data_IF_565767554311
#
_entry.id   IF_565767554311
#
_cell.length_a   1.000
_cell.length_b   1.000
_cell.length_c   1.000
_cell.angle_alpha   90.00
_cell.angle_beta   90.00
_cell.angle_gamma   90.00
#
_symmetry.space_group_name_H-M   'P 1'
#
loop_
_entity.id
_entity.type
_entity.pdbx_description
1 polymer ?
#
# COMPACT_ATOMS: atom_id res chain seq x y z
N UNK A 1 27.23 7.64 33.76
CA UNK A 1 26.22 8.16 32.64
C UNK A 1 26.52 6.57 32.22
N UNK A 2 24.75 6.11 32.50
CA UNK A 2 24.43 4.75 31.75
C UNK A 2 24.17 4.46 30.39
N UNK A 3 25.19 3.23 30.46
CA UNK A 3 25.11 3.26 29.11
C UNK A 3 23.92 2.64 28.11
N UNK A 4 23.37 2.92 27.18
CA UNK A 4 22.54 2.82 26.38
C UNK A 4 22.61 1.50 25.59
N UNK A 5 21.96 0.45 25.82
CA UNK A 5 21.94 -0.88 25.31
C UNK A 5 21.39 -1.19 24.31
N UNK A 6 21.17 -2.81 23.99
CA UNK A 6 20.44 -3.17 23.11
C UNK A 6 18.88 -3.69 23.99
N UNK A 7 19.49 -4.05 24.52
CA UNK A 7 18.05 -3.87 26.16
C UNK A 7 17.29 -3.22 26.40
N UNK A 8 17.86 -2.24 26.59
CA UNK A 8 17.24 -1.07 26.86
C UNK A 8 16.39 -0.15 25.95
N UNK A 9 16.88 -0.16 24.61
CA UNK A 9 15.84 0.05 23.07
C UNK A 9 15.23 -1.07 22.95
N UNK A 10 15.40 -1.84 23.27
CA UNK A 10 13.49 -3.12 23.07
C UNK A 10 13.07 -2.48 24.31
N UNK A 11 13.02 -2.50 25.32
CA UNK A 11 12.55 -2.07 26.43
C UNK A 11 11.88 -0.53 26.50
N UNK A 12 12.33 -0.16 25.79
CA UNK A 12 11.69 1.50 25.15
C UNK A 12 10.99 1.59 24.08
N UNK A 13 11.03 0.21 23.06
CA UNK A 13 10.02 -0.23 22.36
C UNK A 13 9.22 -0.88 22.56
N UNK A 14 9.55 -1.42 23.90
CA UNK A 14 7.84 -2.02 24.42
C UNK A 14 6.98 -0.92 24.76
N UNK A 15 7.36 0.19 25.85
CA UNK A 15 6.84 1.43 26.45
C UNK A 15 5.96 2.13 24.97
N UNK A 16 6.51 2.43 23.82
CA UNK A 16 6.37 2.84 22.80
C UNK A 16 5.10 2.08 21.94
N UNK A 17 5.32 0.95 21.90
CA UNK A 17 4.07 0.23 21.72
C UNK A 17 3.05 0.29 22.19
N UNK A 18 2.72 -0.07 23.62
CA UNK A 18 2.33 0.00 24.79
C UNK A 18 1.50 1.61 24.51
N UNK A 19 2.13 2.73 24.63
CA UNK A 19 1.74 3.57 24.05
C UNK A 19 0.54 4.20 23.36
N UNK A 20 0.81 3.64 21.78
CA UNK A 20 0.16 3.47 21.00
C UNK A 20 -1.39 2.58 20.93
N UNK A 21 -1.44 1.64 22.03
CA UNK A 21 -2.21 0.79 22.75
C UNK A 21 -2.60 -0.76 22.12
N UNK A 22 -0.76 -1.44 22.10
CA UNK A 22 -0.58 -2.43 21.51
C UNK A 22 -0.23 -3.20 22.85
N UNK A 23 -0.98 -4.22 23.13
CA UNK A 23 -0.67 -5.42 23.92
C UNK A 23 0.49 -5.70 23.51
N UNK A 24 0.78 -5.79 24.69
CA UNK A 24 2.89 -6.18 24.95
C UNK A 24 2.74 -7.14 25.50
N UNK A 25 3.14 -8.32 25.08
CA UNK A 25 3.29 -9.82 25.63
C UNK A 25 5.10 -10.33 25.81
N UNK A 26 5.01 -10.66 26.92
CA UNK A 26 6.73 -11.61 26.67
C UNK A 26 6.63 -12.99 26.09
N UNK A 27 6.99 -12.99 24.96
CA UNK A 27 7.24 -14.56 23.93
C UNK A 27 7.26 -15.84 24.82
N UNK A 28 8.64 -15.99 25.79
CA UNK A 28 8.53 -16.80 26.34
C UNK A 28 7.30 -17.69 27.19
N UNK A 29 6.56 -16.40 27.83
CA UNK A 29 5.16 -16.75 27.74
C UNK A 29 4.00 -17.54 27.73
N UNK A 30 4.13 -17.39 26.08
CA UNK A 30 3.56 -17.77 25.27
C UNK A 30 3.68 -19.61 25.07
N UNK A 31 2.55 -20.26 25.53
CA UNK A 31 2.32 -21.46 25.28
C UNK A 31 1.88 -21.87 24.09
N UNK A 32 3.43 -22.47 22.91
CA UNK A 32 2.87 -22.62 21.55
C UNK A 32 3.81 -23.50 21.05
N UNK A 33 3.68 -24.87 20.11
CA UNK A 33 4.94 -24.80 19.09
C UNK A 33 5.71 -24.07 19.03
N UNK A 34 7.41 -24.20 19.21
CA UNK A 34 8.56 -23.08 18.53
C UNK A 34 8.86 -22.79 17.07
N UNK A 35 7.91 -23.96 16.46
CA UNK A 35 7.84 -24.08 14.86
C UNK A 35 6.36 -23.30 14.72
N UNK A 36 5.80 -22.59 15.27
CA UNK A 36 4.75 -22.24 14.76
C UNK A 36 4.67 -20.78 15.21
N UNK A 37 4.53 -19.55 13.50
CA UNK A 37 4.85 -18.37 13.82
C UNK A 37 3.76 -17.65 13.80
N UNK A 38 2.56 -17.88 13.75
CA UNK A 38 1.52 -17.88 14.10
C UNK A 38 0.50 -17.71 15.52
N UNK A 39 0.00 -16.99 15.78
CA UNK A 39 -0.82 -16.86 17.42
C UNK A 39 -2.01 -17.08 17.09
N UNK A 40 -2.36 -18.66 16.99
CA UNK A 40 -3.35 -19.51 16.53
C UNK A 40 -4.91 -19.06 17.70
N UNK A 41 -4.60 -18.53 18.81
CA UNK A 41 -5.59 -18.51 19.72
C UNK A 41 -5.94 -16.82 19.18
N UNK A 42 -5.06 -15.90 18.86
CA UNK A 42 -5.78 -14.88 18.40
C UNK A 42 -6.15 -15.13 17.07
N UNK A 43 -5.65 -15.41 16.33
CA UNK A 43 -5.70 -16.33 15.21
C UNK A 43 -7.45 -16.33 15.37
N UNK A 44 -7.60 -17.24 15.98
CA UNK A 44 -9.46 -17.76 16.14
C UNK A 44 -10.32 -17.11 16.73
N UNK A 45 -9.33 -16.36 17.82
CA UNK A 45 -10.60 -15.54 18.60
C UNK A 45 -10.95 -14.08 17.26
N UNK A 46 -10.26 -13.60 16.33
CA UNK A 46 -10.49 -12.85 15.91
C UNK A 46 -11.62 -13.18 14.69
N UNK A 47 -10.92 -14.31 13.78
CA UNK A 47 -12.31 -14.78 13.23
C UNK A 47 -13.54 -15.18 13.32
N UNK A 48 -13.46 -15.50 14.99
CA UNK A 48 -14.63 -15.95 15.61
C UNK A 48 -15.26 -14.65 15.64
N UNK A 49 -15.01 -13.85 16.02
CA UNK A 49 -15.56 -12.61 16.22
C UNK A 49 -15.97 -11.61 15.16
N UNK A 50 -15.36 -11.68 14.72
CA UNK A 50 -15.39 -11.01 13.08
C UNK A 50 -16.62 -11.31 12.39
N UNK A 51 -16.61 -12.81 12.27
CA UNK A 51 -17.71 -13.70 11.61
C UNK A 51 -18.55 -13.93 12.23
N UNK A 52 -19.13 -13.90 13.49
CA UNK A 52 -19.89 -14.36 14.48
C UNK A 52 -21.61 -14.38 13.80
N UNK A 53 -22.11 -12.83 13.27
CA UNK A 53 -23.06 -13.05 12.34
C UNK A 53 -23.03 -14.11 11.07
N UNK A 54 -22.54 -14.48 10.85
CA UNK A 54 -22.38 -15.30 9.94
C UNK A 54 -21.93 -16.51 10.37
N UNK A 55 -22.32 -16.57 11.61
CA UNK A 55 -22.68 -18.13 12.08
C UNK A 55 -21.12 -18.62 11.67
N UNK A 56 -19.71 -18.22 11.70
CA UNK A 56 -18.82 -19.13 11.20
C UNK A 56 -18.37 -20.56 12.17
N UNK A 57 -18.18 -21.42 11.35
CA UNK A 57 -18.29 -22.64 12.95
C UNK A 57 -16.38 -23.27 12.48
N UNK A 58 -15.92 -23.63 13.73
CA UNK A 58 -15.04 -23.69 14.13
C UNK A 58 -14.09 -24.98 13.05
N UNK A 59 -14.35 -25.40 12.27
CA UNK A 59 -14.07 -25.90 11.18
C UNK A 59 -14.41 -25.56 10.10
N UNK A 60 -14.63 -24.32 10.00
CA UNK A 60 -14.52 -23.25 8.66
C UNK A 60 -13.26 -22.62 9.53
N UNK A 61 -13.30 -21.77 10.59
CA UNK A 61 -12.46 -21.36 11.15
C UNK A 61 -10.95 -21.80 10.77
N UNK A 62 -10.83 -23.41 11.16
CA UNK A 62 -9.65 -24.06 11.09
C UNK A 62 -9.92 -23.99 9.17
N UNK A 63 -10.43 -23.95 8.49
CA UNK A 63 -9.99 -24.22 7.16
C UNK A 63 -9.44 -23.00 6.59
N UNK A 64 -9.87 -21.73 7.15
CA UNK A 64 -9.81 -19.98 6.85
C UNK A 64 -7.98 -20.23 7.14
N UNK A 65 -7.97 -20.63 8.31
CA UNK A 65 -6.47 -20.66 8.84
C UNK A 65 -5.85 -21.53 8.04
N UNK A 66 -6.12 -22.84 7.50
CA UNK A 66 -5.08 -23.65 6.94
C UNK A 66 -5.23 -23.02 5.33
N UNK A 67 -6.10 -22.21 4.78
CA UNK A 67 -6.24 -21.52 3.16
C UNK A 67 -4.43 -20.90 3.48
N UNK A 68 -4.49 -19.44 5.16
CA UNK A 68 -3.88 -19.31 4.98
C UNK A 68 -1.95 -19.53 5.11
N UNK A 69 -1.81 -20.62 5.60
CA UNK A 69 -0.82 -21.30 5.47
C UNK A 69 -0.13 -22.05 4.41
N UNK A 70 -1.81 -22.61 3.60
CA UNK A 70 -1.18 -23.18 2.07
C UNK A 70 -0.18 -22.54 1.41
N UNK A 71 1.09 -23.25 0.97
CA UNK A 71 1.54 -22.61 -0.40
C UNK A 71 1.86 -23.52 -1.72
N UNK A 72 1.76 -22.45 -2.20
CA UNK A 72 1.93 -23.07 -3.73
C UNK A 72 3.57 -23.40 -4.16
N UNK A 73 4.18 -22.81 -3.28
CA UNK A 73 5.20 -23.01 -3.14
C UNK A 73 6.41 -22.18 -3.75
N UNK A 74 7.41 -22.11 -4.08
CA UNK A 74 8.32 -20.89 -5.00
C UNK A 74 8.96 -19.70 -4.36
N UNK A 75 9.74 -20.83 -2.72
CA UNK A 75 10.88 -19.98 -2.17
C UNK A 75 9.80 -18.81 -1.25
N UNK A 76 9.89 -18.25 -0.37
CA UNK A 76 9.96 -16.94 0.43
C UNK A 76 9.13 -15.77 0.08
N UNK A 77 9.99 -15.41 -1.21
CA UNK A 77 9.54 -14.16 -1.65
C UNK A 77 7.49 -14.89 -2.61
N UNK A 78 7.70 -15.97 -2.88
CA UNK A 78 6.48 -16.25 -3.61
C UNK A 78 5.64 -16.73 -2.59
N UNK A 79 6.09 -16.98 -1.07
CA UNK A 79 4.73 -17.01 -0.42
C UNK A 79 4.62 -16.21 0.41
N UNK A 80 5.60 -15.41 0.41
CA UNK A 80 5.04 -13.41 1.04
C UNK A 80 4.08 -12.81 0.54
N UNK A 81 4.55 -13.29 -1.09
CA UNK A 81 3.36 -12.60 -2.47
C UNK A 81 2.21 -13.27 -2.19
N UNK A 82 1.76 -14.56 -2.23
CA UNK A 82 0.58 -15.19 -1.59
C UNK A 82 0.18 -14.70 -0.36
N UNK A 83 0.39 -14.54 0.46
CA UNK A 83 0.23 -14.43 1.50
C UNK A 83 -0.33 -13.25 2.02
N UNK A 84 0.18 -12.31 1.82
CA UNK A 84 0.01 -10.56 1.60
C UNK A 84 -1.19 -10.35 0.54
N UNK A 85 -1.82 -11.21 -0.50
CA UNK A 85 -2.60 -11.08 -1.41
C UNK A 85 -4.11 -11.22 -0.39
N UNK A 86 -3.80 -12.35 0.17
CA UNK A 86 -4.79 -13.22 1.04
C UNK A 86 -4.88 -11.66 2.17
N UNK A 87 -4.11 -11.59 2.28
CA UNK A 87 -4.45 -10.44 3.50
C UNK A 87 -5.02 -9.20 3.23
N UNK A 88 -4.54 -8.95 1.81
CA UNK A 88 -4.92 -7.44 0.98
C UNK A 88 -6.39 -7.49 0.70
N UNK A 89 -6.86 -8.54 0.07
CA UNK A 89 -8.06 -8.92 -1.05
C UNK A 89 -9.02 -10.23 0.16
N UNK A 90 -8.62 -10.77 0.94
CA UNK A 90 -9.55 -11.40 1.69
C UNK A 90 -9.35 -13.09 0.39
N UNK A 91 -10.44 -13.96 0.80
CA UNK A 91 -10.63 -15.19 0.22
C UNK A 91 -12.02 -15.37 0.24
N UNK A 92 -12.49 -16.37 -0.69
CA UNK A 92 -14.07 -16.99 -0.63
C UNK A 92 -13.93 -18.43 0.28
N UNK A 93 -14.44 -18.13 1.39
CA UNK A 93 -14.68 -19.94 2.15
C UNK A 93 -15.49 -20.29 1.81
N UNK A 94 -15.95 -21.63 0.84
CA UNK A 94 -16.94 -22.34 1.04
C UNK A 94 -17.45 -23.27 2.26
N UNK A 95 -18.73 -22.90 2.80
CA UNK A 95 -19.35 -22.93 3.85
C UNK A 95 -19.58 -24.80 3.82
N UNK A 96 -19.64 -25.44 5.26
CA UNK A 96 -19.87 -26.41 5.33
C UNK A 96 -21.00 -27.02 5.21
N UNK A 97 -22.36 -25.93 6.03
CA UNK A 97 -23.72 -25.95 5.08
C UNK A 97 -23.57 -25.53 3.75
N UNK A 98 -23.97 -26.27 2.65
CA UNK A 98 -23.90 -26.16 1.38
C UNK A 98 -24.87 -25.72 0.71
N UNK A 99 -26.06 -25.10 1.48
CA UNK A 99 -27.34 -24.31 0.96
C UNK A 99 -26.71 -22.97 1.71
N UNK A 100 -25.88 -22.37 2.09
CA UNK A 100 -25.20 -21.03 2.49
C UNK A 100 -24.20 -20.60 1.21
N UNK A 101 -24.35 -19.25 0.91
CA UNK A 101 -23.45 -18.81 0.09
C UNK A 101 -22.15 -18.56 0.79
N UNK A 102 -21.06 -18.94 -0.39
CA UNK A 102 -19.87 -18.59 0.27
C UNK A 102 -19.25 -17.47 0.90
N UNK A 103 -18.75 -17.51 2.55
CA UNK A 103 -17.95 -16.28 2.81
C UNK A 103 -17.02 -15.55 2.65
N UNK A 104 -16.90 -14.68 2.28
CA UNK A 104 -15.65 -13.98 2.22
C UNK A 104 -14.81 -13.85 3.33
N UNK A 105 -13.35 -14.02 3.09
CA UNK A 105 -12.69 -14.01 4.91
C UNK A 105 -11.88 -13.51 4.27
N UNK A 106 -11.55 -12.10 5.36
CA UNK A 106 -10.91 -11.11 5.51
C UNK A 106 -9.88 -11.13 6.60
N UNK A 107 -8.70 -11.66 6.50
CA UNK A 107 -7.98 -12.26 8.08
C UNK A 107 -7.39 -10.75 8.69
N UNK A 108 -7.62 -9.73 8.27
CA UNK A 108 -7.60 -8.34 9.03
C UNK A 108 -8.69 -7.50 7.88
N UNK A 109 -9.29 -6.67 9.49
CA UNK A 109 -10.43 -6.19 9.22
C UNK A 109 -10.12 -4.43 8.87
N UNK A 110 -9.80 -4.00 7.26
CA UNK A 110 -9.65 -2.68 7.25
C UNK A 110 -11.27 -1.80 6.84
N UNK A 111 -12.32 -2.07 7.66
CA UNK A 111 -13.75 -1.73 7.69
C UNK A 111 -13.68 -0.44 8.88
N UNK A 112 -14.93 0.30 8.84
CA UNK A 112 -15.01 0.95 10.12
C UNK A 112 -14.70 0.47 11.88
N UNK A 113 -15.23 -0.97 11.04
CA UNK A 113 -14.30 -2.18 12.36
C UNK A 113 -13.71 -2.05 12.67
N UNK A 114 -12.32 -1.34 12.17
CA UNK A 114 -11.27 -2.14 12.50
C UNK A 114 -10.18 -2.14 13.60
N UNK A 115 -10.97 -1.53 15.00
CA UNK A 115 -10.78 -1.61 15.84
C UNK A 115 -10.84 -3.07 16.68
N UNK A 116 -11.48 -3.89 16.07
CA UNK A 116 -11.90 -5.10 16.22
C UNK A 116 -10.69 -6.14 16.06
N UNK A 117 -9.75 -5.75 15.89
CA UNK A 117 -8.33 -6.33 15.35
C UNK A 117 -7.67 -6.49 16.02
N UNK A 118 -7.20 -7.46 16.72
CA UNK A 118 -6.23 -7.99 17.94
C UNK A 118 -4.93 -7.32 17.55
N UNK A 119 -3.96 -6.29 18.58
CA UNK A 119 -2.85 -5.56 17.70
C UNK A 119 -1.67 -6.25 19.07
N UNK A 120 -0.77 -6.25 18.50
CA UNK A 120 0.16 -7.43 19.75
C UNK A 120 1.76 -6.61 19.32
N UNK A 121 2.51 -6.52 20.09
CA UNK A 121 3.87 -6.24 20.09
C UNK A 121 4.45 -7.31 21.04
N UNK A 122 5.53 -7.94 20.73
CA UNK A 122 5.95 -9.38 20.92
C UNK A 122 7.78 -9.33 20.78
N UNK A 123 8.02 -9.58 22.01
CA UNK A 123 9.79 -9.30 22.12
C UNK A 123 10.34 -10.77 22.56
N UNK A 124 11.24 -11.70 22.91
CA UNK A 124 11.66 -13.04 23.26
C UNK A 124 10.81 -13.77 22.30
N UNK A 125 10.33 -14.15 21.52
CA UNK A 125 9.57 -14.85 20.20
C UNK A 125 10.64 -16.07 19.72
N UNK A 126 11.16 -17.11 20.79
CA UNK A 126 11.92 -17.71 20.02
C UNK A 126 11.31 -18.65 19.02
N UNK A 127 12.13 -18.90 17.33
CA UNK A 127 11.41 -19.29 16.17
C UNK A 127 12.28 -20.53 16.00
N UNK A 128 12.01 -21.68 15.89
CA UNK A 128 12.80 -23.07 15.52
C UNK A 128 11.87 -22.88 14.03
N UNK A 129 13.31 -22.85 13.29
CA UNK A 129 13.14 -23.30 11.83
C UNK A 129 13.99 -23.65 11.41
N UNK A 130 15.01 -23.72 10.60
CA UNK A 130 16.07 -24.40 9.66
C UNK A 130 17.36 -24.09 11.16
N UNK A 131 17.54 -22.86 11.89
CA UNK A 131 18.31 -23.16 12.90
C UNK A 131 17.41 -21.78 14.08
N UNK A 132 17.00 -22.10 15.25
CA UNK A 132 16.90 -21.44 16.31
C UNK A 132 17.11 -19.88 16.12
N UNK A 133 16.12 -19.39 16.16
CA UNK A 133 16.41 -17.46 16.36
C UNK A 133 15.37 -16.72 16.75
N UNK A 134 15.69 -15.58 17.04
CA UNK A 134 14.87 -15.14 18.76
C UNK A 134 14.82 -13.38 18.00
N UNK A 135 14.12 -13.01 17.17
CA UNK A 135 13.90 -12.05 16.62
C UNK A 135 13.60 -10.46 17.76
N UNK A 136 14.20 -9.45 17.73
CA UNK A 136 14.26 -8.12 19.06
C UNK A 136 12.72 -8.33 19.01
N UNK A 137 11.52 -8.24 18.22
CA UNK A 137 10.43 -7.97 18.24
C UNK A 137 9.76 -7.88 17.09
N UNK A 138 8.56 -8.64 16.89
CA UNK A 138 7.30 -8.87 16.13
C UNK A 138 6.18 -8.25 16.38
N UNK A 139 5.79 -7.10 15.20
CA UNK A 139 4.31 -6.33 15.71
C UNK A 139 3.13 -7.86 14.80
N UNK A 140 2.17 -8.37 15.52
CA UNK A 140 1.21 -9.31 15.43
C UNK A 140 -0.04 -8.23 14.89
N UNK A 141 -0.93 -9.03 14.15
CA UNK A 141 -2.48 -8.58 13.86
C UNK A 141 -3.13 -9.72 13.84
N UNK A 142 -3.98 -9.53 14.62
CA UNK A 142 -4.72 -11.11 14.71
C UNK A 142 -4.11 -12.42 14.44
N UNK A 143 -2.60 -12.65 15.50
CA UNK A 143 -1.77 -13.07 15.30
C UNK A 143 -0.78 -13.87 14.65
N UNK A 144 -1.17 -13.05 13.42
CA UNK A 144 -0.38 -13.08 12.10
C UNK A 144 0.98 -11.80 11.75
N UNK A 145 2.15 -12.62 12.18
CA UNK A 145 3.55 -11.81 12.36
C UNK A 145 3.68 -10.75 11.27
N UNK A 146 3.33 -9.27 11.02
CA UNK A 146 3.36 -8.64 10.54
C UNK A 146 4.76 -7.67 10.14
N UNK A 147 5.66 -7.46 10.98
CA UNK A 147 6.25 -6.64 11.40
C UNK A 147 7.13 -7.47 11.86
N UNK A 148 8.74 -7.47 11.81
CA UNK A 148 9.49 -7.60 12.20
C UNK A 148 10.92 -6.97 12.27
N UNK A 149 11.04 -6.51 13.61
CA UNK A 149 12.08 -5.95 14.12
C UNK A 149 13.59 -6.20 14.46
N UNK A 150 14.64 -5.79 14.28
CA UNK A 150 15.71 -5.89 14.95
C UNK A 150 16.93 -4.94 15.19
N UNK A 151 17.33 -4.63 16.11
CA UNK A 151 17.59 -3.66 16.83
C UNK A 151 19.52 -3.95 17.30
N UNK A 152 20.18 -2.80 16.77
CA UNK A 152 21.90 -2.96 17.34
C UNK A 152 21.91 -1.72 18.16
N UNK A 153 23.07 -2.12 18.87
CA UNK A 153 23.54 -1.25 19.94
C UNK A 153 24.49 -0.12 19.23
N UNK A 154 24.08 1.33 19.08
CA UNK A 154 24.57 2.73 18.57
C UNK A 154 26.20 3.11 18.85
N UNK A 155 26.68 2.26 20.29
CA UNK A 155 27.85 2.77 20.56
C UNK A 155 28.90 1.57 20.25
N UNK A 156 28.37 0.64 19.48
CA UNK A 156 29.80 -0.54 19.51
C UNK A 156 30.22 -0.24 17.92
N UNK A 157 31.24 0.40 17.84
CA UNK A 157 31.91 0.34 16.40
C UNK A 157 31.55 -0.60 14.94
N UNK A 158 32.30 -1.70 15.23
CA UNK A 158 31.59 -2.55 14.20
C UNK A 158 30.31 -2.95 13.67
N UNK A 159 28.99 -2.59 14.87
CA UNK A 159 27.80 -2.67 14.83
C UNK A 159 26.86 -1.63 14.36
N UNK A 160 26.68 -1.64 12.77
CA UNK A 160 25.88 -0.32 12.23
C UNK A 160 24.51 -1.45 12.16
N UNK A 161 23.18 -0.24 12.03
CA UNK A 161 21.68 -0.87 11.26
C UNK A 161 22.10 -1.62 10.29
N UNK A 162 23.17 -1.99 9.40
CA UNK A 162 23.57 -2.60 8.23
C UNK A 162 23.42 -3.96 8.96
N UNK A 163 24.04 -4.22 10.12
CA UNK A 163 24.22 -5.57 10.24
C UNK A 163 22.88 -6.32 11.04
N UNK A 164 21.88 -4.98 11.32
CA UNK A 164 20.25 -5.53 11.66
C UNK A 164 19.68 -6.25 10.18
N UNK A 165 19.84 -5.47 9.43
CA UNK A 165 19.69 -5.25 7.43
C UNK A 165 19.88 -6.82 7.70
N UNK A 166 21.20 -7.12 7.42
CA UNK A 166 21.94 -8.28 7.00
C UNK A 166 21.25 -9.38 7.77
N UNK A 167 20.85 -9.17 8.85
CA UNK A 167 19.90 -10.25 9.80
C UNK A 167 18.90 -10.57 9.65
N UNK A 168 18.15 -9.52 9.04
CA UNK A 168 16.79 -9.92 8.64
C UNK A 168 16.53 -10.21 7.49
N UNK A 169 17.28 -9.71 6.64
CA UNK A 169 17.56 -10.19 4.78
C UNK A 169 18.11 -11.34 4.50
N UNK A 170 18.95 -11.51 5.30
CA UNK A 170 19.83 -12.84 5.04
C UNK A 170 19.61 -13.97 6.10
N UNK A 171 20.01 -13.50 7.15
CA UNK A 171 19.81 -14.56 7.99
C UNK A 171 18.67 -15.50 8.61
N UNK A 172 17.90 -14.45 9.11
CA UNK A 172 16.88 -14.72 9.36
C UNK A 172 15.59 -15.23 8.19
N UNK A 173 15.78 -14.43 6.69
CA UNK A 173 15.46 -15.47 5.78
C UNK A 173 15.77 -16.61 5.55
N UNK A 174 16.75 -16.84 5.66
CA UNK A 174 17.27 -18.38 5.61
C UNK A 174 17.04 -19.52 6.50
N UNK A 175 17.03 -19.14 7.81
CA UNK A 175 17.19 -19.74 9.08
C UNK A 175 15.33 -19.69 9.58
N UNK A 176 14.47 -19.02 9.41
CA UNK A 176 13.48 -19.02 10.23
C UNK A 176 12.12 -18.22 8.84
N UNK A 177 12.43 -18.95 7.35
CA UNK A 177 11.76 -18.63 6.44
C UNK A 177 10.40 -18.06 6.10
N UNK A 178 9.80 -19.18 7.37
CA UNK A 178 7.82 -19.03 7.35
C UNK A 178 7.73 -18.00 8.53
N UNK A 179 8.65 -17.61 9.16
CA UNK A 179 8.26 -15.93 9.85
C UNK A 179 7.83 -15.36 8.76
N UNK A 180 8.71 -15.08 7.49
CA UNK A 180 8.60 -13.99 5.99
C UNK A 180 7.41 -14.48 5.14
N UNK A 181 6.08 -15.30 5.69
CA UNK A 181 5.56 -15.77 4.38
C UNK A 181 4.34 -14.59 4.84
N UNK A 182 3.67 -14.16 6.55
CA UNK A 182 3.12 -12.86 6.67
C UNK A 182 3.19 -11.65 6.65
N UNK A 183 5.02 -11.67 6.43
CA UNK A 183 5.90 -10.15 6.70
C UNK A 183 5.39 -8.98 5.62
N UNK A 184 4.85 -8.29 6.04
CA UNK A 184 4.11 -6.87 5.36
C UNK A 184 5.64 -5.91 5.08
N UNK A 185 6.80 -5.36 6.31
CA UNK A 185 7.78 -4.75 6.18
C UNK A 185 8.67 -5.24 7.34
N UNK A 186 9.83 -4.55 7.34
CA UNK A 186 10.61 -5.13 8.60
C UNK A 186 11.47 -3.35 8.91
N UNK A 187 11.90 -4.14 10.44
CA UNK A 187 12.59 -2.17 11.29
C UNK A 187 13.84 -2.79 11.44
N UNK A 188 14.48 -1.73 10.83
CA UNK A 188 16.06 -2.06 11.85
C UNK A 188 16.40 -0.66 12.51
N UNK A 189 17.09 -0.72 13.45
CA UNK A 189 16.86 0.78 14.53
C UNK A 189 18.25 0.17 15.12
N UNK A 190 18.72 1.07 15.64
CA UNK A 190 20.10 1.80 17.02
C UNK A 190 19.52 2.66 17.47
N UNK A 191 18.20 2.74 17.38
CA UNK A 191 17.90 3.94 18.65
C UNK A 191 18.11 5.77 18.01
N UNK A 192 19.42 5.70 17.16
CA UNK A 192 19.16 7.12 16.65
C UNK A 192 19.31 6.83 15.10
N UNK A 193 19.19 5.91 14.63
CA UNK A 193 18.85 5.84 12.99
C UNK A 193 17.79 4.72 12.90
N UNK A 194 16.52 5.21 12.20
CA UNK A 194 15.54 3.92 12.69
C UNK A 194 15.02 4.10 11.08
N UNK A 195 14.90 3.01 10.48
CA UNK A 195 14.88 2.85 9.09
C UNK A 195 13.62 1.55 8.79
N UNK A 196 12.46 2.14 7.75
CA UNK A 196 11.84 0.89 7.65
C UNK A 196 11.85 0.64 5.62
N UNK A 197 11.41 -1.07 5.33
CA UNK A 197 11.84 -1.38 4.24
C UNK A 197 11.38 -2.84 4.08
N UNK A 198 11.11 -3.32 2.63
CA UNK A 198 10.86 -4.58 2.62
C UNK A 198 11.71 -5.59 2.86
N UNK A 199 11.99 -6.70 3.00
CA UNK A 199 12.54 -7.81 3.16
C UNK A 199 13.23 -7.89 1.95
N UNK A 200 12.58 -7.77 1.08
CA UNK A 200 13.13 -7.90 -0.31
C UNK A 200 13.98 -6.83 -1.02
N UNK A 201 14.00 -5.72 -0.49
CA UNK A 201 14.72 -4.61 -1.31
C UNK A 201 16.41 -4.27 -0.56
N UNK A 202 16.97 -3.98 -1.74
CA UNK A 202 18.26 -3.66 -1.30
C UNK A 202 18.28 -2.62 -0.30
N UNK A 203 19.53 -2.25 0.93
CA UNK A 203 19.51 -1.68 1.72
C UNK A 203 19.16 0.32 1.34
N UNK A 204 19.77 0.56 0.46
CA UNK A 204 19.39 2.00 -0.46
C UNK A 204 17.70 1.95 -0.31
N UNK A 205 16.79 1.13 -0.04
CA UNK A 205 15.42 1.09 0.23
C UNK A 205 14.81 1.52 1.09
N UNK A 206 15.96 1.20 2.20
CA UNK A 206 14.95 1.22 3.60
C UNK A 206 15.35 3.07 4.38
N UNK A 207 14.01 3.24 4.09
CA UNK A 207 13.36 4.60 4.96
C UNK A 207 13.32 5.14 6.14
N UNK A 208 13.47 6.06 6.76
CA UNK A 208 12.98 6.73 7.91
C UNK A 208 11.98 7.43 7.77
N UNK A 209 11.19 7.24 8.71
CA UNK A 209 9.26 7.83 8.21
C UNK A 209 9.29 9.17 9.46
N UNK A 210 9.33 10.14 8.74
CA UNK A 210 9.72 11.31 9.44
C UNK A 210 8.32 12.39 9.77
N UNK A 211 7.31 11.89 10.07
CA UNK A 211 6.29 12.57 9.96
C UNK A 211 5.01 11.96 10.95
N UNK A 212 4.52 12.61 11.92
CA UNK A 212 2.90 12.21 12.10
C UNK A 212 2.12 12.24 11.32
N UNK A 213 1.53 13.36 11.27
CA UNK A 213 0.98 13.81 9.89
C UNK A 213 1.48 14.76 8.94
N UNK A 214 0.78 14.70 8.28
CA UNK A 214 1.21 15.47 6.38
C UNK A 214 1.62 17.02 6.40
N UNK A 215 1.14 17.46 7.58
CA UNK A 215 1.03 19.03 7.71
C UNK A 215 2.34 19.17 8.88
N UNK A 216 2.93 18.56 9.51
CA UNK A 216 3.96 18.68 10.39
C UNK A 216 5.09 19.11 9.45
N UNK A 217 5.87 19.86 10.04
CA UNK A 217 7.25 20.29 9.95
C UNK A 217 8.29 18.46 9.83
N UNK A 218 8.83 18.28 8.81
CA UNK A 218 10.25 17.22 9.14
C UNK A 218 10.98 17.11 10.33
N UNK A 219 10.78 16.57 11.37
CA UNK A 219 11.56 16.97 12.68
C UNK A 219 13.45 16.23 11.90
N UNK A 220 14.19 17.32 12.35
CA UNK A 220 15.44 16.93 11.33
C UNK A 220 16.16 17.35 13.12
N UNK A 221 16.09 15.88 13.58
CA UNK A 221 16.67 15.08 14.84
C UNK A 221 16.74 13.48 14.70
N UNK A 222 17.65 12.74 14.86
CA UNK A 222 18.10 11.30 14.80
C UNK A 222 16.88 10.65 16.02
N UNK A 223 16.79 11.16 16.91
CA UNK A 223 15.78 10.49 17.71
C UNK A 223 14.17 10.88 17.47
N UNK A 224 13.70 11.70 16.73
CA UNK A 224 12.92 12.09 16.59
C UNK A 224 12.57 10.88 15.68
N UNK A 225 13.00 10.19 14.86
CA UNK A 225 12.58 9.05 13.36
C UNK A 225 12.18 8.34 14.37
N UNK A 226 12.69 8.10 15.35
CA UNK A 226 12.16 6.63 16.39
C UNK A 226 10.60 6.75 16.91
N UNK A 227 10.28 8.17 17.29
CA UNK A 227 8.82 8.70 17.86
C UNK A 227 7.66 8.81 16.51
N UNK A 228 8.07 9.63 15.74
CA UNK A 228 7.53 9.93 14.33
C UNK A 228 7.02 8.20 13.58
N UNK A 229 7.95 7.50 13.52
CA UNK A 229 7.68 5.98 13.19
C UNK A 229 7.03 5.51 14.17
N UNK A 230 6.99 5.69 15.78
CA UNK A 230 6.00 5.21 16.42
C UNK A 230 4.47 5.51 16.28
N UNK A 231 4.89 7.03 16.23
CA UNK A 231 3.38 7.66 16.39
C UNK A 231 2.49 8.05 14.86
N UNK A 232 3.93 7.75 13.79
CA UNK A 232 3.19 7.88 12.45
C UNK A 232 2.61 6.69 12.21
N UNK A 233 3.89 5.69 11.56
CA UNK A 233 3.51 4.18 10.93
C UNK A 233 2.96 3.62 11.41
N UNK A 234 3.37 2.93 12.94
CA UNK A 234 2.98 2.13 13.90
C UNK A 234 1.47 2.87 14.35
N UNK A 235 0.64 3.88 14.20
CA UNK A 235 -0.52 4.07 14.67
C UNK A 235 -1.34 2.70 13.82
N UNK A 236 -2.24 2.19 14.64
CA UNK A 236 -3.02 0.84 14.40
C UNK A 236 -3.26 1.09 13.17
N UNK A 237 -4.54 2.07 12.81
CA UNK A 237 -5.13 2.55 11.75
C UNK A 237 -4.49 2.92 10.29
N UNK A 238 -2.97 3.42 10.34
CA UNK A 238 -2.14 3.66 9.44
C UNK A 238 -1.19 2.39 9.33
N UNK A 239 -0.63 1.52 10.24
CA UNK A 239 -0.57 0.18 9.73
C UNK A 239 -1.26 -0.78 9.15
N UNK A 240 -2.62 -0.53 9.62
CA UNK A 240 -3.99 -1.27 8.42
C UNK A 240 -3.82 -0.99 6.88
N UNK A 241 -3.84 0.43 7.41
CA UNK A 241 -4.06 1.16 5.22
C UNK A 241 -2.64 0.89 4.95
N UNK A 242 -1.56 1.24 5.31
CA UNK A 242 -0.37 0.27 5.02
C UNK A 242 -0.14 -0.65 4.39
N UNK A 243 -0.70 -1.82 5.15
CA UNK A 243 -0.52 -3.33 4.50
C UNK A 243 -2.06 -3.38 3.76
N UNK A 244 -2.86 -2.51 3.91
CA UNK A 244 -3.91 -2.32 2.94
C UNK A 244 -3.48 -2.14 1.52
N UNK A 245 -2.94 -0.51 1.26
CA UNK A 245 -3.46 0.18 0.49
C UNK A 245 -1.93 0.63 -0.52
N UNK A 246 -1.02 0.28 0.16
CA UNK A 246 0.70 0.62 0.33
C UNK A 246 1.34 -0.69 0.42
N UNK A 247 1.28 -1.40 -0.07
CA UNK A 247 2.35 -2.77 -0.68
C UNK A 247 1.57 -2.95 -1.76
N UNK A 248 2.60 -2.45 -2.87
CA UNK A 248 2.48 -3.34 -4.39
C UNK A 248 3.63 -4.26 -4.29
N UNK A 249 2.57 -5.51 -5.23
CA UNK A 249 3.51 -6.60 -5.65
C UNK A 249 2.84 -6.85 -7.01
N UNK A 250 3.81 -6.60 -7.63
CA UNK A 250 3.76 -6.82 -9.12
C UNK A 250 3.03 -7.89 -9.73
N UNK A 251 1.97 -8.35 -10.58
CA UNK A 251 1.85 -9.67 -11.21
C UNK A 251 2.80 -10.82 -11.82
N UNK A 252 3.56 -9.75 -12.44
CA UNK A 252 4.60 -10.43 -12.88
C UNK A 252 5.85 -9.91 -12.44
N UNK A 253 6.66 -9.91 -11.42
CA UNK A 253 7.45 -9.70 -11.11
C UNK A 253 8.55 -10.30 -12.39
N UNK A 254 9.78 -9.12 -11.92
CA UNK A 254 11.14 -9.36 -12.94
C UNK A 254 12.31 -10.10 -11.50
N UNK A 255 11.91 -9.52 -10.12
CA UNK A 255 12.62 -10.25 -9.32
C UNK A 255 12.25 -10.27 -8.45
N UNK A 256 12.51 -10.22 -6.69
CA UNK A 256 11.90 -10.34 -5.65
C UNK A 256 11.15 -9.14 -5.56
N UNK A 257 10.25 -8.18 -6.54
CA UNK A 257 9.88 -6.74 -6.33
C UNK A 257 9.23 -6.98 -5.39
N UNK A 258 8.54 -6.38 -3.91
CA UNK A 258 7.82 -5.77 -3.42
C UNK A 258 8.19 -4.46 -3.07
N UNK A 259 7.11 -3.68 -3.02
CA UNK A 259 7.54 -1.95 -2.80
C UNK A 259 6.52 -1.72 -1.99
N UNK A 260 7.04 -1.22 -0.81
CA UNK A 260 6.56 -0.74 0.75
C UNK A 260 6.38 1.23 0.42
N UNK A 261 5.53 1.87 0.94
CA UNK A 261 5.46 3.37 0.33
C UNK A 261 6.28 3.87 1.39
N UNK A 262 6.92 4.78 0.92
CA UNK A 262 7.48 6.24 1.81
C UNK A 262 6.34 6.80 2.65
N UNK A 263 6.68 7.42 3.85
CA UNK A 263 5.54 7.93 4.36
C UNK A 263 5.66 9.71 3.49
N UNK A 264 6.41 10.27 2.42
CA UNK A 264 5.71 11.36 1.35
C UNK A 264 5.05 10.78 0.71
N UNK A 265 4.99 9.60 -0.29
CA UNK A 265 4.08 8.93 -0.95
C UNK A 265 2.73 8.70 -0.12
N UNK A 266 2.53 8.16 0.97
CA UNK A 266 1.37 7.85 1.80
C UNK A 266 0.72 9.16 1.98
N UNK A 267 1.07 10.50 2.44
CA UNK A 267 0.44 11.39 2.85
C UNK A 267 0.16 12.24 1.18
N UNK A 268 0.80 12.10 0.45
CA UNK A 268 0.17 12.72 -1.30
C UNK A 268 -1.01 11.92 -1.77
N UNK A 269 -0.85 10.52 -1.25
CA UNK A 269 -1.84 9.83 -1.87
C UNK A 269 -3.31 10.03 -1.14
N UNK A 270 -3.03 10.13 0.20
CA UNK A 270 -4.29 10.14 1.28
C UNK A 270 -5.37 11.36 0.78
N UNK A 271 -3.77 12.58 0.86
CA UNK A 271 -4.40 13.91 0.72
C UNK A 271 -5.27 13.76 -0.86
N UNK A 272 -4.88 13.23 -2.07
CA UNK A 272 -5.21 13.33 -3.36
C UNK A 272 -6.53 12.67 -3.44
N UNK A 273 -6.78 11.33 -2.62
CA UNK A 273 -7.61 10.94 -2.55
C UNK A 273 -8.78 11.59 -1.90
N UNK A 274 -8.60 12.13 -0.51
CA UNK A 274 -9.33 12.79 -0.17
C UNK A 274 -9.93 14.27 -0.61
N UNK A 275 -8.96 14.69 -0.97
CA UNK A 275 -9.39 15.76 -1.80
C UNK A 275 -10.43 15.28 -3.23
N UNK A 276 -10.13 14.68 -3.97
CA UNK A 276 -10.92 13.64 -4.86
C UNK A 276 -12.18 13.56 -4.68
N UNK A 277 -11.98 13.02 -3.22
CA UNK A 277 -13.19 12.44 -2.84
C UNK A 277 -14.52 13.51 -2.22
N UNK A 278 -14.26 14.57 -1.97
CA UNK A 278 -14.53 15.75 -1.19
C UNK A 278 -15.44 16.51 -2.67
N UNK A 279 -14.17 17.05 -4.07
CA UNK A 279 -14.88 17.40 -5.20
C UNK A 279 -15.18 17.20 -6.00
N UNK A 280 -15.67 15.14 -6.00
CA UNK A 280 -16.18 14.78 -6.81
C UNK A 280 -17.46 14.91 -7.85
N UNK A 281 -18.01 15.32 -9.11
CA UNK A 281 -19.17 15.28 -9.20
C UNK A 281 -20.10 14.17 -9.24
N UNK A 282 -20.11 13.24 -8.31
CA UNK A 282 -21.11 12.10 -7.34
C UNK A 282 -21.37 13.37 -6.18
N UNK A 283 -20.88 14.53 -5.76
CA UNK A 283 -21.08 14.63 -4.58
C UNK A 283 -21.98 16.60 -5.30
N UNK A 284 -23.16 16.41 -4.08
CA UNK A 284 -24.34 17.46 -4.71
C UNK A 284 -23.41 19.01 -4.62
N UNK A 285 -22.33 18.57 -3.67
CA UNK A 285 -21.65 19.91 -3.99
C UNK A 285 -19.92 19.96 -4.40
N UNK A 286 -20.09 19.23 -5.20
CA UNK A 286 -18.71 18.96 -5.82
C UNK A 286 -18.43 19.22 -7.13
N UNK A 287 -17.27 19.93 -7.31
CA UNK A 287 -17.06 20.75 -8.55
C UNK A 287 -16.12 20.14 -9.71
N UNK A 288 -15.71 18.75 -9.30
CA UNK A 288 -14.77 18.31 -10.26
C UNK A 288 -13.37 18.60 -10.48
N UNK A 289 -12.97 19.91 -9.06
CA UNK A 289 -11.59 19.84 -8.84
C UNK A 289 -10.71 18.81 -8.31
N UNK A 290 -9.72 18.48 -9.16
CA UNK A 290 -8.51 17.28 -8.40
C UNK A 290 -7.61 18.03 -7.75
N UNK A 291 -6.44 17.91 -7.16
CA UNK A 291 -5.22 18.38 -6.97
C UNK A 291 -4.41 18.30 -7.78
N UNK A 292 -2.84 18.68 -7.25
CA UNK A 292 -1.61 18.46 -8.11
C UNK A 292 -0.48 18.59 -7.00
N UNK A 293 0.45 16.96 -6.93
CA UNK A 293 1.23 16.53 -6.66
C UNK A 293 2.81 17.09 -6.98
N UNK A 294 3.13 17.68 -6.12
CA UNK A 294 4.40 18.56 -6.43
C UNK A 294 5.96 17.82 -5.87
N UNK A 295 6.19 16.42 -6.45
CA UNK A 295 7.31 15.64 -6.26
C UNK A 295 8.32 16.05 -6.95
N UNK A 296 9.82 15.47 -5.91
CA UNK A 296 10.92 16.14 -6.79
C UNK A 296 10.98 14.71 -7.72
N UNK A 297 12.00 14.73 -8.92
CA UNK A 297 12.19 13.71 -9.45
C UNK A 297 13.29 12.50 -9.03
N UNK A 298 12.50 11.60 -9.55
CA UNK A 298 12.69 10.24 -8.96
C UNK A 298 12.14 9.87 -7.26
N UNK A 299 10.84 10.66 -7.00
CA UNK A 299 10.81 10.26 -5.31
C UNK A 299 9.69 9.49 -5.73
N UNK A 300 9.40 8.49 -6.81
CA UNK A 300 8.40 7.63 -7.22
C UNK A 300 6.79 8.22 -7.26
N UNK A 301 6.51 9.15 -7.94
CA UNK A 301 5.18 9.99 -8.39
C UNK A 301 4.73 8.56 -8.72
N UNK A 302 5.31 7.52 -9.87
CA UNK A 302 4.46 6.48 -10.29
C UNK A 302 4.21 5.58 -9.25
N UNK A 303 4.51 5.23 -8.28
CA UNK A 303 4.40 4.10 -7.10
C UNK A 303 2.82 5.13 -6.49
N UNK A 304 3.39 6.62 -5.93
CA UNK A 304 2.22 7.18 -5.86
C UNK A 304 0.62 7.27 -6.36
N UNK A 305 1.16 7.25 -7.57
CA UNK A 305 -0.28 6.79 -8.98
C UNK A 305 -0.77 5.73 -8.53
N UNK A 306 0.37 4.32 -8.74
CA UNK A 306 -0.18 3.02 -8.38
C UNK A 306 -1.30 2.90 -7.09
N UNK A 307 -0.85 3.41 -5.70
CA UNK A 307 -1.29 3.64 -4.72
C UNK A 307 -2.83 4.26 -4.89
N UNK A 308 -2.34 5.43 -5.64
CA UNK A 308 -3.96 5.97 -5.82
C UNK A 308 -4.69 5.51 -6.07
N UNK A 309 -4.63 4.80 -7.75
CA UNK A 309 -5.02 4.04 -8.43
C UNK A 309 -6.08 2.96 -7.55
N UNK A 310 -5.12 2.32 -6.45
CA UNK A 310 -5.89 1.46 -6.04
C UNK A 310 -6.98 2.14 -4.74
N UNK A 311 -6.78 3.24 -4.33
CA UNK A 311 -7.86 3.31 -3.57
C UNK A 311 -8.84 3.87 -4.11
N UNK A 312 -8.63 4.56 -5.21
CA UNK A 312 -10.04 4.91 -6.11
C UNK A 312 -10.94 4.26 -6.59
N UNK A 313 -9.84 3.11 -7.17
CA UNK A 313 -11.00 1.37 -7.78
C UNK A 313 -11.67 0.70 -6.77
N UNK A 314 -11.19 1.03 -5.15
CA UNK A 314 -11.92 0.21 -4.21
C UNK A 314 -13.34 1.18 -3.58
N UNK A 315 -12.62 2.41 -3.32
CA UNK A 315 -13.95 3.54 -3.22
C UNK A 315 -15.35 3.30 -3.99
N UNK A 316 -16.42 2.54 -2.75
CA UNK A 316 -17.53 2.73 -2.83
C UNK A 316 -18.05 4.31 -3.32
N UNK A 317 -17.40 4.97 -2.52
CA UNK A 317 -18.24 6.44 -3.10
C UNK A 317 -18.06 7.05 -4.34
N UNK A 318 -17.06 6.17 -4.94
CA UNK A 318 -16.67 6.74 -6.60
C UNK A 318 -17.36 5.95 -8.13
N UNK A 319 -18.33 4.76 -7.34
CA UNK A 319 -18.66 3.91 -7.98
C UNK A 319 -17.93 3.14 -8.94
N UNK A 320 -17.27 2.76 -8.42
CA UNK A 320 -16.17 2.23 -9.06
C UNK A 320 -15.71 3.13 -9.87
N UNK A 321 -14.77 4.27 -10.18
CA UNK A 321 -14.63 5.41 -10.89
C UNK A 321 -13.60 4.51 -12.28
N UNK A 322 -13.79 4.99 -13.28
CA UNK A 322 -12.83 4.66 -14.28
C UNK A 322 -12.04 5.49 -14.67
N UNK A 323 -10.30 4.95 -14.20
CA UNK A 323 -9.70 5.94 -14.34
C UNK A 323 -8.70 6.19 -15.76
N UNK A 324 -8.39 7.74 -16.24
CA UNK A 324 -7.86 7.65 -17.34
C UNK A 324 -5.98 8.52 -16.67
N UNK A 325 -5.35 7.94 -17.45
CA UNK A 325 -4.02 8.11 -16.81
C UNK A 325 -3.58 8.76 -18.44
N UNK A 326 -3.06 9.87 -17.56
CA UNK A 326 -2.56 10.81 -19.25
C UNK A 326 -1.06 10.96 -18.88
N UNK A 327 0.10 10.77 -19.34
CA UNK A 327 1.47 11.11 -20.04
C UNK A 327 1.51 12.38 -21.30
N UNK A 328 2.60 12.67 -21.11
CA UNK A 328 3.10 13.76 -22.06
C UNK A 328 3.76 12.85 -23.51
N UNK A 329 4.30 11.70 -22.77
CA UNK A 329 5.66 11.23 -23.75
C UNK A 329 4.72 10.82 -24.52
N UNK A 330 4.93 10.67 -25.99
CA UNK A 330 4.77 9.88 -27.02
C UNK A 330 5.19 8.58 -27.29
N UNK A 331 6.00 8.07 -26.21
CA UNK A 331 6.22 6.60 -26.04
C UNK A 331 5.57 5.87 -25.08
N UNK A 332 4.57 5.72 -25.48
CA UNK A 332 3.61 4.39 -24.33
C UNK A 332 4.60 3.22 -23.42
N UNK A 333 5.86 3.43 -24.14
CA UNK A 333 6.64 2.57 -23.58
C UNK A 333 7.36 2.55 -21.83
N UNK A 334 7.05 3.48 -21.42
CA UNK A 334 7.09 4.42 -20.27
C UNK A 334 6.72 3.17 -19.46
N UNK A 335 8.16 3.60 -18.26
CA UNK A 335 8.18 2.31 -16.98
C UNK A 335 6.33 2.81 -16.01
N UNK A 336 6.41 3.91 -16.37
CA UNK A 336 4.71 4.31 -15.81
C UNK A 336 3.71 3.18 -16.48
N UNK A 337 3.77 3.05 -17.65
CA UNK A 337 2.53 2.08 -18.12
C UNK A 337 2.85 0.86 -18.20
N UNK A 338 4.05 0.37 -18.20
CA UNK A 338 4.79 -1.04 -17.80
C UNK A 338 4.36 -1.46 -16.58
N UNK A 339 4.08 -0.93 -15.29
CA UNK A 339 3.69 -0.39 -13.83
C UNK A 339 2.66 -0.78 -13.86
N UNK A 340 1.93 -0.01 -14.45
CA UNK A 340 0.23 -0.49 -14.44
C UNK A 340 -0.51 -1.79 -15.09
N UNK A 341 0.21 -1.86 -15.97
CA UNK A 341 0.22 -2.89 -16.59
C UNK A 341 0.21 -4.09 -16.14
N UNK A 342 1.32 -4.10 -15.00
CA UNK A 342 1.77 -5.00 -14.31
C UNK A 342 1.08 -4.97 -13.12
N UNK A 343 0.03 -4.44 -12.57
CA UNK A 343 -0.61 -4.22 -11.49
C UNK A 343 -2.34 -4.15 -11.20
N UNK A 344 -2.57 -4.93 -12.25
CA UNK A 344 -4.00 -5.35 -12.04
C UNK A 344 -5.10 -6.44 -10.79
N UNK A 345 -4.04 -7.28 -10.31
CA UNK A 345 -4.11 -7.59 -8.83
C UNK A 345 -4.37 -6.61 -7.85
N UNK A 346 -3.02 -5.43 -7.94
CA UNK A 346 -2.88 -4.50 -7.01
C UNK A 346 -3.99 -3.49 -7.36
N UNK A 347 -4.52 -3.27 -8.24
CA UNK A 347 -5.71 -2.17 -8.61
C UNK A 347 -7.24 -2.68 -8.31
N UNK A 348 -6.81 -4.31 -8.51
CA UNK A 348 -7.89 -5.08 -8.34
C UNK A 348 -8.96 -4.68 -9.61
N UNK A 349 -8.85 -4.62 -10.76
CA UNK A 349 -9.72 -4.35 -11.93
C UNK A 349 -8.82 -4.87 -12.92
N UNK A 350 -9.13 -6.11 -13.87
CA UNK A 350 -8.28 -6.69 -14.73
C UNK A 350 -8.35 -5.60 -16.00
N UNK A 351 -9.16 -5.13 -16.17
CA UNK A 351 -9.05 -3.81 -17.15
C UNK A 351 -8.39 -2.64 -17.33
N UNK A 352 -6.93 -3.05 -17.41
CA UNK A 352 -5.49 -2.23 -17.41
C UNK A 352 -5.50 -2.10 -18.80
N UNK A 353 -5.68 -1.13 -19.52
CA UNK A 353 -5.57 -0.73 -21.13
C UNK A 353 -4.71 0.12 -21.84
N UNK A 354 -3.93 0.28 -22.59
CA UNK A 354 -2.94 1.43 -23.26
C UNK A 354 -4.03 1.51 -24.75
N UNK A 355 -4.23 2.83 -24.34
CA UNK A 355 -5.20 3.24 -25.49
C UNK A 355 -4.46 3.77 -26.90
N UNK A 356 -4.81 2.98 -28.48
CA UNK A 356 -4.14 3.53 -29.25
C UNK A 356 -4.59 4.97 -30.16
N UNK A 357 -6.23 5.31 -29.93
CA UNK A 357 -6.75 6.22 -30.64
C UNK A 357 -7.80 6.74 -29.37
N UNK A 358 -7.78 8.03 -29.78
CA UNK A 358 -9.16 8.87 -29.35
C UNK A 358 -10.52 8.10 -29.41
N UNK A 359 -10.88 7.14 -30.62
CA UNK A 359 -11.95 6.83 -30.78
C UNK A 359 -12.22 5.46 -30.28
N UNK A 360 -11.34 4.70 -30.01
CA UNK A 360 -10.61 3.33 -28.90
C UNK A 360 -11.38 3.97 -27.80
N UNK A 361 -10.60 5.50 -26.96
CA UNK A 361 -10.83 5.56 -25.96
C UNK A 361 -12.26 5.87 -25.65
N UNK A 362 -13.31 6.79 -26.94
CA UNK A 362 -14.35 6.90 -26.57
C UNK A 362 -15.45 5.79 -26.35
N UNK A 363 -14.91 4.64 -27.52
CA UNK A 363 -15.58 3.38 -27.59
C UNK A 363 -14.93 2.29 -26.17
N UNK A 364 -14.11 2.54 -25.89
CA UNK A 364 -14.14 1.88 -24.16
C UNK A 364 -14.70 2.63 -22.97
N UNK A 365 -15.26 3.97 -23.01
CA UNK A 365 -15.84 4.69 -22.30
C UNK A 365 -17.40 4.64 -22.45
N UNK A 366 -17.66 4.52 -23.71
CA UNK A 366 -19.02 4.09 -23.90
C UNK A 366 -19.65 2.86 -23.48
N UNK A 367 -18.34 1.88 -23.51
CA UNK A 367 -19.01 0.54 -23.50
C UNK A 367 -18.85 0.17 -22.16
N UNK A 368 -18.56 0.80 -21.44
CA UNK A 368 -18.42 0.39 -19.51
C UNK A 368 -19.05 1.55 -18.87
N UNK A 369 -19.42 1.09 -17.75
CA UNK A 369 -19.90 2.41 -16.75
C UNK A 369 -19.36 2.18 -15.45
N UNK A 370 -18.65 1.74 -15.21
CA UNK A 370 -17.70 1.46 -14.13
C UNK A 370 -16.23 0.69 -14.12
N UNK A 371 -15.14 1.07 -13.62
CA UNK A 371 -13.97 0.33 -14.08
C UNK A 371 -12.59 0.61 -15.06
N UNK A 372 -11.88 0.44 -14.81
CA UNK A 372 -11.33 0.13 -16.05
C UNK A 372 -10.21 1.30 -15.42
N UNK A 373 -8.86 0.95 -15.99
CA UNK A 373 -7.59 1.82 -16.04
C UNK A 373 -7.24 1.88 -17.51
N UNK A 374 -7.23 3.27 -17.86
CA UNK A 374 -7.11 3.65 -19.50
C UNK A 374 -5.90 4.64 -19.73
N UNK A 375 -4.50 4.17 -20.10
CA UNK A 375 -3.28 4.73 -20.37
C UNK A 375 -3.55 5.39 -21.60
N UNK A 376 -2.99 6.65 -22.05
CA UNK A 376 -3.46 7.26 -23.15
C UNK A 376 -2.34 8.60 -22.75
N UNK A 377 -2.34 9.30 -24.30
CA UNK A 377 -1.07 10.71 -23.92
C UNK A 377 -1.76 11.74 -24.33
N UNK A 378 -1.35 13.07 -23.78
CA UNK A 378 -1.91 14.08 -24.09
C UNK A 378 -2.34 14.62 -25.34
N UNK A 379 -1.64 14.21 -26.35
CA UNK A 379 -1.93 14.12 -28.12
C UNK A 379 -3.19 14.07 -28.24
N UNK A 380 -3.96 13.42 -27.33
CA UNK A 380 -5.30 12.46 -27.67
C UNK A 380 -6.46 13.38 -27.41
N UNK A 381 -5.96 14.70 -26.84
CA UNK A 381 -6.81 15.58 -26.54
C UNK A 381 -6.66 17.14 -27.06
N UNK A 382 -7.55 17.92 -28.06
CA UNK A 382 -6.99 18.45 -29.01
C UNK A 382 -8.77 18.72 -29.43
N UNK A 383 -8.84 20.20 -30.07
CA UNK A 383 -10.17 20.36 -30.61
C UNK A 383 -11.04 19.44 -31.17
N UNK A 384 -10.43 18.43 -32.39
CA UNK A 384 -11.44 17.77 -32.82
C UNK A 384 -12.15 16.54 -31.76
N UNK A 385 -11.31 16.36 -30.99
CA UNK A 385 -11.75 15.08 -29.70
C UNK A 385 -13.33 15.17 -28.98
N UNK A 386 -13.73 16.20 -29.49
CA UNK A 386 -15.11 16.26 -29.19
C UNK A 386 -15.77 15.97 -27.40
N UNK A 387 -16.89 15.26 -27.05
CA UNK A 387 -17.02 15.13 -26.39
C UNK A 387 -17.22 13.03 -26.26
N UNK A 388 -16.25 12.50 -25.18
CA UNK A 388 -15.77 11.31 -24.95
C UNK A 388 -16.59 10.53 -23.97
N UNK A 389 -17.59 11.46 -23.17
CA UNK A 389 -18.24 10.51 -21.80
C UNK A 389 -19.02 11.94 -21.03
N UNK A 390 -19.50 12.13 -20.81
CA UNK A 390 -20.68 12.71 -19.46
C UNK A 390 -20.98 12.16 -18.37
N UNK A 391 -20.30 11.35 -18.01
CA UNK A 391 -20.16 10.39 -16.72
C UNK A 391 -19.21 10.91 -15.52
N UNK A 392 -19.66 11.44 -14.16
CA UNK A 392 -19.17 12.10 -13.22
C UNK A 392 -17.97 10.70 -12.27
N UNK A 393 -17.94 9.86 -12.51
CA UNK A 393 -17.17 8.87 -12.33
C UNK A 393 -16.19 8.42 -12.76
N UNK A 394 -15.71 9.33 -13.68
CA UNK A 394 -14.19 9.13 -14.47
C UNK A 394 -12.95 10.17 -13.60
N UNK A 395 -11.70 9.43 -13.46
CA UNK A 395 -10.83 10.11 -12.95
C UNK A 395 -9.96 10.39 -14.05
N UNK A 396 -9.21 11.75 -13.94
CA UNK A 396 -8.16 11.81 -14.73
C UNK A 396 -7.12 11.97 -13.80
N UNK A 397 -6.19 11.51 -14.22
CA UNK A 397 -4.41 11.26 -13.66
C UNK A 397 -3.49 12.06 -14.69
N UNK A 398 -3.14 12.72 -14.78
CA UNK A 398 -1.64 13.45 -15.39
C UNK A 398 -0.42 13.30 -15.08
N UNK A 399 0.37 12.41 -15.36
CA UNK A 399 1.93 12.73 -15.25
C UNK A 399 2.59 13.78 -16.21
N UNK A 400 3.68 14.16 -15.45
CA UNK A 400 4.19 15.63 -15.88
C UNK A 400 3.35 16.56 -16.52
N UNK A 401 2.48 16.81 -15.61
CA UNK A 401 1.50 18.09 -16.03
C UNK A 401 2.29 19.24 -15.81
N UNK A 402 2.87 19.71 -17.04
CA UNK A 402 3.45 21.49 -16.63
C UNK A 402 2.34 22.74 -16.52
N UNK A 403 2.87 23.17 -15.55
CA UNK A 403 1.94 24.53 -15.54
C UNK A 403 1.73 25.57 -16.88
N UNK A 404 2.11 25.15 -18.17
CA UNK A 404 1.69 25.47 -19.43
C UNK A 404 0.40 24.62 -19.96
N UNK A 405 -0.05 23.59 -19.63
CA UNK A 405 -0.50 22.64 -20.11
C UNK A 405 -1.97 22.40 -18.98
N UNK A 406 -2.07 23.25 -17.67
CA UNK A 406 -3.25 23.49 -17.20
C UNK A 406 -3.95 24.72 -17.35
N UNK A 407 -3.44 25.41 -18.32
CA UNK A 407 -3.65 26.93 -18.71
C UNK A 407 -4.82 26.52 -19.64
N UNK A 408 -6.45 27.28 -19.07
CA UNK A 408 -7.42 27.40 -20.24
C UNK A 408 -7.29 28.37 -20.73
N UNK A 409 -6.19 29.29 -21.24
CA UNK A 409 -5.70 30.11 -22.10
C UNK A 409 -5.94 29.78 -23.33
N UNK A 410 -6.36 31.04 -23.79
CA UNK A 410 -6.54 31.18 -25.68
C UNK A 410 -5.00 31.59 -26.35
N UNK A 411 -4.40 30.61 -26.81
CA UNK A 411 -3.41 31.16 -27.59
C UNK A 411 -3.34 31.59 -28.95
N UNK A 412 -3.20 32.26 -29.64
CA UNK A 412 -3.58 33.07 -30.58
C UNK A 412 -2.64 32.83 -31.70
N UNK A 413 -2.43 32.26 -32.78
CA UNK A 413 -1.18 32.20 -33.89
C UNK A 413 -1.79 32.87 -34.90
N UNK A 414 -1.35 34.18 -35.15
CA UNK A 414 -1.67 34.82 -36.85
C UNK A 414 -0.54 34.02 -38.10
N UNK A 415 -1.59 33.30 -38.50
CA UNK A 415 -0.68 32.76 -40.29
C UNK A 415 -1.48 33.43 -41.12
N UNK A 416 -0.74 33.38 -41.97
CA UNK A 416 -0.97 34.33 -43.47
C UNK A 416 -2.04 33.49 -44.01
N UNK A 417 -2.97 32.59 -43.46
CA UNK A 417 -4.42 32.23 -43.98
C UNK A 417 -5.30 32.71 -43.09
N UNK A 418 -5.05 33.19 -42.00
CA UNK A 418 -5.89 34.15 -41.23
C UNK A 418 -5.50 33.69 -39.55
N UNK A 419 -6.24 34.16 -38.66
CA UNK A 419 -6.46 34.26 -37.19
C UNK A 419 -6.63 32.16 -36.31
N UNK A 420 -5.70 31.60 -36.14
CA UNK A 420 -5.76 30.93 -35.65
C UNK A 420 -6.21 30.51 -34.01
N UNK A 421 -7.29 30.07 -33.41
CA UNK A 421 -7.09 30.09 -31.81
C UNK A 421 -7.04 28.70 -31.25
N UNK A 422 -6.06 28.77 -30.51
CA UNK A 422 -5.67 27.26 -30.13
C UNK A 422 -5.92 27.31 -28.09
N UNK A 423 -6.59 26.19 -27.96
CA UNK A 423 -6.30 26.48 -26.26
C UNK A 423 -5.46 25.20 -25.71
N UNK A 424 -5.21 25.19 -24.56
CA UNK A 424 -4.47 24.22 -23.57
C UNK A 424 -5.26 23.30 -23.79
N UNK A 425 -4.52 22.10 -23.34
CA UNK A 425 -5.05 20.71 -22.91
C UNK A 425 -5.80 20.66 -21.97
N UNK A 426 -5.96 20.83 -20.77
CA UNK A 426 -6.70 21.26 -19.55
C UNK A 426 -8.42 21.69 -20.59
N UNK A 427 -8.00 22.78 -20.89
CA UNK A 427 -9.54 22.78 -22.13
C UNK A 427 -9.98 21.77 -22.82
N UNK A 428 -9.73 21.05 -23.59
CA UNK A 428 -9.88 20.25 -24.58
C UNK A 428 -10.16 18.58 -23.37
N UNK A 429 -9.43 18.68 -22.50
CA UNK A 429 -9.79 17.35 -21.55
C UNK A 429 -10.95 17.81 -20.87
N UNK A 430 -11.19 18.77 -20.42
CA UNK A 430 -12.58 19.23 -19.86
C UNK A 430 -13.36 19.25 -20.40
N UNK A 431 -13.36 19.89 -21.90
CA UNK A 431 -14.48 20.06 -22.92
C UNK A 431 -15.04 18.46 -23.51
N UNK A 432 -14.32 17.52 -23.63
CA UNK A 432 -14.32 16.27 -24.29
C UNK A 432 -15.18 14.92 -22.57
N UNK A 433 -14.47 15.48 -21.16
CA UNK A 433 -15.04 15.09 -20.31
C UNK A 433 -15.44 15.92 -18.87
N UNK A 434 -16.67 16.50 -19.35
CA UNK A 434 -16.90 17.90 -18.50
C UNK A 434 -17.75 17.41 -17.12
N UNK A 435 -17.69 16.19 -16.95
CA UNK A 435 -17.86 15.71 -15.73
C UNK A 435 -16.90 15.20 -14.50
N UNK A 436 -16.02 14.73 -15.32
CA UNK A 436 -15.11 13.79 -15.04
C UNK A 436 -14.59 14.98 -13.47
#
# INVERSE_FOLDING_TARGET
>A
MLQFNETQLEQAFVELFKAEGYDYVYGESISRDTRDVILYDDLRLYLRKKYETDHITEDEISRAIARLETSDGGGVYAENVEALRLLQEGFSLKRTNPKLPHLHIYPIDYTEFWKNNLFKFVNQFAIDGEHHRIPDGIVFVNGLPLVVLEFKNAIKQDTTIENAFKQLTVRYRRDIPKLFRYNAFVVISDGVNNKVGSLFAPYEFFYGWHKVEATDSILDGAFDTMFTMMRGLFRKERLLDVLHNFIYLPDTPKDEDKIVCRYPQYFATTQLFNNILKHSRLNPDGDGKGGTYFGATGCGKSYTMLFLARQLMRSKKLSSPTIVLITDRTDLDDQLSKSFLNATKFIGDKTIVQVESREKLKEHLEKRTAGGVYLTTIQKFEESTGLLSNRANIICISDEAHRSQAGLGQKTTITENGVKHHYGFAKYLRDSLPNA
#
